data_IF_528049223364
#
_entry.id   IF_528049223364
#
_cell.length_a   1.000
_cell.length_b   1.000
_cell.length_c   1.000
_cell.angle_alpha   90.00
_cell.angle_beta   90.00
_cell.angle_gamma   90.00
#
_symmetry.space_group_name_H-M   'P 1'
#
loop_
_entity.id
_entity.type
_entity.pdbx_description
1 polymer ?
#
# COMPACT_ATOMS: atom_id res chain seq x y z
N UNK A 1 -8.73 -18.92 12.14
CA UNK A 1 -7.37 -18.57 11.50
C UNK A 1 -6.41 -17.89 12.35
N UNK A 2 -5.17 -18.27 12.71
CA UNK A 2 -4.53 -17.46 13.79
C UNK A 2 -3.15 -16.63 12.60
N UNK A 3 -2.33 -15.98 13.23
CA UNK A 3 -1.80 -15.23 12.84
C UNK A 3 0.02 -14.99 13.41
N UNK A 4 1.46 -15.04 12.31
CA UNK A 4 2.17 -15.05 13.13
C UNK A 4 2.58 -13.86 14.02
N UNK A 5 3.04 -13.54 14.46
CA UNK A 5 3.85 -11.83 15.09
C UNK A 5 4.33 -11.41 13.03
N UNK A 6 3.84 -10.10 13.71
CA UNK A 6 4.47 -9.60 12.04
C UNK A 6 5.80 -9.55 11.47
N UNK A 7 6.28 -9.56 10.33
CA UNK A 7 7.55 -9.69 10.07
C UNK A 7 7.91 -8.31 9.07
N UNK A 8 7.06 -7.64 8.21
CA UNK A 8 7.00 -6.78 7.82
C UNK A 8 5.89 -5.92 7.47
N UNK A 9 5.93 -4.24 7.56
CA UNK A 9 4.59 -3.22 7.75
C UNK A 9 5.04 -2.59 6.61
N UNK A 10 4.35 -2.20 5.44
CA UNK A 10 3.99 -1.57 3.97
C UNK A 10 3.36 -0.43 4.11
N UNK A 11 3.90 0.58 3.94
CA UNK A 11 3.46 2.09 3.73
C UNK A 11 2.55 1.82 2.35
N UNK A 12 1.32 2.81 2.36
CA UNK A 12 0.37 2.73 1.43
C UNK A 12 0.83 3.69 0.70
N UNK A 13 0.65 3.80 -0.52
CA UNK A 13 1.25 4.71 -1.65
C UNK A 13 -0.02 4.71 -2.67
N UNK A 14 0.42 6.13 -3.45
CA UNK A 14 -0.82 6.73 -4.45
C UNK A 14 -0.32 6.76 -5.74
N UNK A 15 -0.84 5.92 -6.64
CA UNK A 15 -0.53 5.56 -7.96
C UNK A 15 -1.25 6.24 -9.00
N UNK A 16 -0.99 6.87 -9.93
CA UNK A 16 -1.77 7.53 -11.10
C UNK A 16 -1.24 6.96 -12.67
N UNK A 17 -1.89 7.62 -13.65
CA UNK A 17 -1.11 7.06 -14.67
C UNK A 17 -0.65 8.54 -15.58
N UNK A 18 0.00 8.55 -16.48
CA UNK A 18 0.47 9.50 -17.80
C UNK A 18 -0.73 10.40 -17.88
N UNK A 19 -1.12 12.00 -17.88
CA UNK A 19 -1.72 12.16 -18.00
C UNK A 19 -2.96 12.46 -17.26
N UNK A 20 -3.26 11.67 -16.14
CA UNK A 20 -4.01 11.84 -14.94
C UNK A 20 -4.25 13.26 -14.28
N UNK A 21 -5.13 14.11 -13.66
CA UNK A 21 -4.92 15.05 -13.00
C UNK A 21 -3.93 14.89 -12.04
N UNK A 22 -3.56 13.94 -11.32
CA UNK A 22 -2.68 13.56 -10.41
C UNK A 22 -1.64 13.07 -10.71
N UNK A 23 -1.15 13.59 -11.90
CA UNK A 23 0.46 13.02 -12.17
C UNK A 23 0.87 14.06 -11.75
N UNK A 24 1.25 15.05 -11.63
CA UNK A 24 2.09 16.12 -11.12
C UNK A 24 2.06 16.16 -9.53
N UNK A 25 1.03 15.38 -8.73
CA UNK A 25 1.07 15.84 -7.34
C UNK A 25 2.11 15.32 -6.53
N UNK A 26 2.69 16.05 -5.71
CA UNK A 26 3.67 15.95 -4.63
C UNK A 26 3.01 16.22 -3.48
N UNK A 27 2.77 17.09 -3.34
CA UNK A 27 1.57 16.59 -1.56
C UNK A 27 0.37 16.21 -1.58
N UNK A 28 -0.18 15.56 -0.12
CA UNK A 28 -1.58 15.40 0.20
C UNK A 28 -2.27 16.46 -0.19
N UNK A 29 -2.21 17.78 0.08
CA UNK A 29 -2.96 19.47 -0.56
C UNK A 29 -3.21 18.94 -1.65
N UNK A 30 -2.26 18.83 -2.97
CA UNK A 30 -2.61 18.31 -4.50
C UNK A 30 -3.58 17.39 -4.70
N UNK A 31 -3.89 16.25 -3.59
CA UNK A 31 -4.54 15.26 -3.93
C UNK A 31 -6.13 15.50 -3.66
N UNK A 32 -6.42 16.58 -2.84
CA UNK A 32 -7.61 16.69 -1.81
C UNK A 32 -8.94 16.92 -2.61
N UNK A 33 -8.66 17.79 -4.15
CA UNK A 33 -9.62 17.96 -5.28
C UNK A 33 -9.96 16.78 -6.23
N UNK A 34 -9.08 15.97 -5.76
CA UNK A 34 -8.76 14.36 -7.20
C UNK A 34 -9.96 13.88 -6.49
N UNK A 35 -10.35 12.88 -7.59
CA UNK A 35 -10.85 11.61 -7.52
C UNK A 35 -10.05 10.37 -7.16
N UNK A 36 -10.18 9.96 -5.79
CA UNK A 36 -9.39 9.13 -5.67
C UNK A 36 -9.79 7.99 -5.17
N UNK A 37 -9.33 6.52 -5.00
CA UNK A 37 -9.92 5.17 -4.85
C UNK A 37 -9.32 4.54 -4.57
N UNK A 38 -9.87 3.11 -3.57
CA UNK A 38 -9.46 2.11 -3.09
C UNK A 38 -10.52 1.00 -3.43
N UNK A 39 -10.06 0.06 -2.68
CA UNK A 39 -10.61 -1.80 -2.83
C UNK A 39 -11.61 -1.25 -1.03
N UNK A 40 -12.44 -1.45 -1.63
CA UNK A 40 -13.05 -1.73 -0.05
C UNK A 40 -12.54 -2.37 0.85
N UNK A 41 -12.98 -1.80 2.17
CA UNK A 41 -12.59 -2.89 3.29
C UNK A 41 -11.34 -2.87 3.05
N UNK A 42 -9.95 -2.38 2.85
CA UNK A 42 -8.82 -2.38 2.66
C UNK A 42 -8.16 -1.14 3.82
N UNK A 43 -7.44 -1.38 3.99
CA UNK A 43 -6.47 -0.49 4.68
C UNK A 43 -6.01 0.71 3.88
N UNK A 44 -5.92 0.72 2.94
CA UNK A 44 -5.74 1.28 1.81
C UNK A 44 -6.93 2.70 1.36
N UNK A 45 -8.10 1.37 1.67
CA UNK A 45 -9.48 2.71 1.88
C UNK A 45 -9.31 3.95 2.85
N UNK A 46 -9.47 2.92 3.76
CA UNK A 46 -8.65 3.26 4.96
C UNK A 46 -7.98 4.79 5.36
N UNK A 47 -6.93 4.47 4.34
CA UNK A 47 -5.65 5.90 4.54
C UNK A 47 -6.31 6.88 3.46
N UNK A 48 -7.17 6.52 2.88
CA UNK A 48 -7.60 7.99 1.59
C UNK A 48 -8.71 8.61 2.82
N UNK A 49 -9.33 8.17 3.65
CA UNK A 49 -10.17 8.62 4.65
C UNK A 49 -9.87 9.27 5.26
N UNK A 50 -8.00 8.73 6.20
CA UNK A 50 -8.27 9.45 7.55
C UNK A 50 -6.88 10.38 6.64
N UNK A 51 -5.71 9.99 6.20
CA UNK A 51 -4.97 10.98 5.55
C UNK A 51 -4.87 11.78 4.42
N UNK A 52 -5.32 11.29 3.04
CA UNK A 52 -5.59 11.93 2.21
C UNK A 52 -7.10 13.13 2.79
N UNK A 53 -8.08 12.47 2.87
CA UNK A 53 -9.13 13.47 3.33
C UNK A 53 -9.68 14.23 1.69
N UNK A 54 -9.88 13.51 0.48
CA UNK A 54 -10.60 14.12 -0.22
C UNK A 54 -11.73 14.66 -0.14
N UNK A 55 -11.81 16.00 -0.82
CA UNK A 55 -13.00 16.79 -0.10
C UNK A 55 -14.41 16.49 -0.62
N UNK A 56 -14.58 15.50 -1.58
CA UNK A 56 -15.84 14.60 -1.92
C UNK A 56 -15.56 13.16 -1.58
N UNK A 57 -14.79 12.67 -0.77
CA UNK A 57 -14.49 11.19 0.05
C UNK A 57 -13.69 10.47 -0.97
N UNK A 58 -13.19 9.29 -0.68
CA UNK A 58 -12.72 8.62 -1.05
C UNK A 58 -13.56 7.40 -2.13
N UNK A 59 -13.49 7.07 -3.32
CA UNK A 59 -14.51 6.04 -4.10
C UNK A 59 -13.68 4.75 -3.95
N UNK A 60 -14.41 3.87 -3.72
CA UNK A 60 -14.79 2.58 -3.44
C UNK A 60 -14.98 1.12 -4.04
N UNK A 61 -14.09 0.80 -4.96
CA UNK A 61 -13.84 -0.70 -5.39
C UNK A 61 -14.10 -1.70 -4.89
N UNK A 62 -14.81 -2.83 -5.75
CA UNK A 62 -14.99 -4.25 -5.38
C UNK A 62 -13.71 -5.11 -4.88
N UNK A 63 -12.21 -4.25 -5.53
CA UNK A 63 -11.08 -4.96 -5.90
C UNK A 63 -10.27 -4.29 -6.11
N UNK A 64 -8.98 -4.39 -6.64
CA UNK A 64 -7.99 -3.64 -6.90
C UNK A 64 -7.93 -3.38 -8.35
N UNK A 65 -8.72 -4.36 -9.35
CA UNK A 65 -8.52 -4.53 -10.80
C UNK A 65 -9.78 -3.88 -10.93
N UNK A 66 -10.65 -3.80 -10.34
CA UNK A 66 -11.78 -2.43 -10.44
C UNK A 66 -11.58 -1.00 -10.38
N UNK A 67 -10.51 -0.85 -9.84
CA UNK A 67 -9.67 0.82 -9.12
C UNK A 67 -8.90 0.57 -10.18
N UNK A 68 -8.05 -0.46 -10.50
CA UNK A 68 -7.05 -0.43 -12.00
C UNK A 68 -7.72 0.07 -13.06
N UNK A 69 -9.07 -0.42 -13.35
CA UNK A 69 -9.87 -0.03 -14.96
C UNK A 69 -10.20 1.54 -14.46
N UNK A 70 -10.71 1.78 -13.24
CA UNK A 70 -11.23 2.68 -13.34
C UNK A 70 -10.21 4.06 -13.32
N UNK A 71 -8.77 3.57 -13.32
CA UNK A 71 -7.80 4.68 -13.12
C UNK A 71 -7.31 5.06 -14.71
N UNK A 72 -7.28 3.32 -15.62
CA UNK A 72 -6.98 3.30 -16.84
C UNK A 72 -7.95 3.98 -17.84
N UNK A 73 -9.20 3.81 -17.73
CA UNK A 73 -10.24 4.71 -18.44
C UNK A 73 -10.68 6.34 -17.46
N UNK A 74 -10.02 6.80 -17.03
CA UNK A 74 -10.03 8.49 -16.52
C UNK A 74 -11.41 8.67 -15.39
N UNK A 75 -11.47 7.87 -15.17
CA UNK A 75 -12.91 7.92 -14.20
C UNK A 75 -12.34 8.32 -12.68
N UNK A 76 -11.30 8.07 -11.95
CA UNK A 76 -10.67 8.18 -11.20
C UNK A 76 -9.27 8.72 -11.53
N UNK A 77 -8.58 9.81 -10.65
CA UNK A 77 -7.57 10.39 -11.02
C UNK A 77 -6.19 9.69 -10.51
N UNK A 78 -6.46 9.13 -9.06
CA UNK A 78 -5.31 7.96 -8.62
C UNK A 78 -6.20 6.90 -7.46
N UNK A 79 -5.40 5.78 -7.29
CA UNK A 79 -5.48 4.99 -6.51
C UNK A 79 -4.39 4.64 -5.57
N UNK A 80 -5.00 4.09 -4.44
CA UNK A 80 -4.48 3.92 -2.99
C UNK A 80 -4.19 2.74 -3.25
N UNK A 81 -2.84 1.80 -3.13
CA UNK A 81 -2.65 0.56 -2.57
C UNK A 81 -1.09 0.55 -2.11
N UNK A 82 -0.87 -0.52 -1.16
CA UNK A 82 0.33 -1.03 -0.63
C UNK A 82 1.61 -0.98 -1.64
N UNK A 83 2.65 -0.30 -0.79
CA UNK A 83 3.66 0.14 -2.04
C UNK A 83 4.16 -1.34 -2.95
N UNK A 84 4.46 -2.55 -2.15
CA UNK A 84 4.89 -3.23 -2.85
C UNK A 84 3.89 -3.85 -4.01
N UNK A 85 2.43 -3.54 -3.88
CA UNK A 85 1.63 -3.46 -4.95
C UNK A 85 1.65 -2.24 -6.05
N UNK A 86 1.74 -1.07 -5.19
CA UNK A 86 2.31 -0.22 -6.38
C UNK A 86 3.08 -0.10 -7.59
N UNK A 87 4.30 -1.02 -6.94
CA UNK A 87 5.03 -1.04 -7.71
C UNK A 87 5.47 -2.17 -9.20
N UNK A 88 4.70 -3.35 -8.68
CA UNK A 88 3.88 -4.15 -9.43
C UNK A 88 2.97 -3.65 -10.40
N UNK A 89 2.27 -3.11 -9.91
CA UNK A 89 0.84 -2.26 -11.02
C UNK A 89 1.73 -1.52 -12.06
N UNK A 90 2.67 -0.19 -11.17
CA UNK A 90 3.02 0.47 -12.30
C UNK A 90 4.18 -0.29 -13.09
N UNK A 91 4.76 -0.87 -12.84
CA UNK A 91 5.73 -1.47 -13.78
C UNK A 91 5.17 -2.64 -14.86
N UNK A 92 4.68 -3.37 -14.15
CA UNK A 92 3.88 -4.12 -15.31
C UNK A 92 2.59 -4.27 -15.59
N UNK A 93 1.61 -3.64 -15.26
CA UNK A 93 0.12 -3.89 -15.77
C UNK A 93 -0.23 -2.05 -16.31
N UNK A 94 -0.09 -1.30 -15.50
CA UNK A 94 -0.48 -0.12 -16.00
C UNK A 94 0.60 0.39 -16.90
N UNK A 95 -0.18 0.82 -18.42
CA UNK A 95 0.44 2.02 -19.61
C UNK A 95 0.82 3.00 -18.58
N UNK A 96 2.45 3.22 -18.37
CA UNK A 96 2.44 4.92 -17.90
C UNK A 96 2.23 5.28 -16.69
N UNK A 97 2.24 3.81 -15.67
CA UNK A 97 1.95 3.85 -14.54
C UNK A 97 2.84 4.78 -13.85
N UNK A 98 2.29 5.48 -12.47
CA UNK A 98 3.54 6.27 -11.95
C UNK A 98 3.01 6.19 -10.42
N UNK A 99 4.47 6.37 -9.53
CA UNK A 99 4.08 6.30 -8.25
C UNK A 99 4.16 8.07 -7.91
N UNK A 100 3.16 8.20 -7.43
CA UNK A 100 2.99 9.48 -6.85
C UNK A 100 4.22 9.94 -5.44
N UNK A 101 3.56 9.39 -4.46
CA UNK A 101 3.96 8.98 -3.64
C UNK A 101 3.85 8.08 -2.55
N UNK A 102 4.19 7.86 -0.80
CA UNK A 102 4.16 6.97 0.11
C UNK A 102 2.97 8.05 0.67
N UNK A 103 2.09 7.02 1.02
CA UNK A 103 1.41 8.17 2.41
C UNK A 103 2.13 8.12 3.45
N UNK A 104 2.47 8.97 4.45
CA UNK A 104 3.06 9.05 5.97
C UNK A 104 2.35 8.09 6.83
N UNK A 105 2.68 7.52 7.70
CA UNK A 105 2.54 6.66 8.47
C UNK A 105 1.32 7.36 9.49
N UNK A 106 -0.03 7.09 8.95
CA UNK A 106 -1.00 7.25 10.37
C UNK A 106 -1.10 6.67 11.24
N UNK A 107 -1.40 7.15 12.91
CA UNK A 107 -1.58 6.71 13.70
C UNK A 107 -2.92 5.73 13.54
N UNK A 108 -2.74 4.24 13.71
CA UNK A 108 -3.95 3.62 13.87
C UNK A 108 -3.91 2.65 12.44
N UNK A 109 -3.02 3.16 11.11
CA UNK A 109 -3.04 2.52 10.45
C UNK A 109 -2.00 1.81 9.64
N UNK A 110 -1.39 0.40 10.16
CA UNK A 110 -0.28 -0.36 10.17
C UNK A 110 -0.56 -1.65 8.92
N UNK A 111 -0.12 -2.10 8.11
CA UNK A 111 -0.35 -2.71 7.03
C UNK A 111 1.06 -3.94 7.88
N UNK A 112 0.52 -4.55 8.58
CA UNK A 112 1.86 -5.77 8.81
C UNK A 112 1.15 -7.19 8.34
N UNK A 113 2.02 -7.55 7.48
CA UNK A 113 2.26 -8.67 7.17
C UNK A 113 2.51 -10.04 8.29
N UNK A 114 1.58 -11.01 8.36
CA UNK A 114 1.71 -11.84 8.99
C UNK A 114 1.65 -13.17 8.45
N UNK A 115 2.07 -14.49 8.61
CA UNK A 115 1.97 -15.68 8.11
C UNK A 115 0.65 -16.05 8.46
N UNK A 116 -0.35 -16.45 7.59
CA UNK A 116 -1.52 -17.18 8.18
C UNK A 116 -1.61 -18.54 8.38
N UNK A 117 -1.74 -19.16 9.79
CA UNK A 117 -1.75 -20.70 9.89
C UNK A 117 -3.60 -21.30 10.47
N UNK A 118 -3.54 -21.98 10.20
CA UNK A 118 -4.78 -22.81 11.23
C UNK A 118 -5.40 -22.75 12.57
N UNK A 119 -6.81 -22.44 12.46
CA UNK A 119 -6.84 -21.55 14.19
C UNK A 119 -6.25 -23.09 14.81
N UNK A 120 -5.64 -22.85 15.48
CA UNK A 120 -4.95 -23.58 17.52
C UNK A 120 -3.95 -24.43 16.61
N UNK A 121 -3.05 -24.06 15.64
CA UNK A 121 -1.70 -24.81 15.01
C UNK A 121 -0.62 -24.89 16.07
N UNK A 122 -0.12 -26.15 16.15
CA UNK A 122 0.86 -26.47 16.54
C UNK A 122 2.72 -25.79 16.34
N UNK A 123 2.04 -25.14 15.08
CA UNK A 123 3.10 -24.67 14.35
C UNK A 123 3.27 -23.18 14.76
N UNK A 124 2.48 -22.38 15.55
CA UNK A 124 2.19 -20.96 15.51
C UNK A 124 3.55 -20.82 16.37
N UNK A 125 3.92 -21.50 17.47
CA UNK A 125 4.85 -21.32 18.18
C UNK A 125 6.84 -21.21 17.44
N UNK A 126 6.19 -22.18 16.64
CA UNK A 126 7.83 -22.19 16.34
C UNK A 126 8.09 -21.24 14.99
N UNK A 127 6.99 -21.19 14.50
CA UNK A 127 7.15 -19.92 13.12
C UNK A 127 7.57 -18.47 14.13
N UNK A 128 6.74 -18.19 14.90
CA UNK A 128 7.28 -16.69 15.68
C UNK A 128 8.33 -17.19 16.43
N UNK A 129 9.07 -17.98 16.91
CA UNK A 129 10.36 -18.14 17.42
C UNK A 129 11.51 -17.90 16.44
N UNK A 130 11.08 -18.75 15.00
CA UNK A 130 11.69 -18.68 13.86
C UNK A 130 12.41 -17.14 12.79
N UNK A 131 10.58 -16.88 13.19
CA UNK A 131 10.53 -14.76 12.74
C UNK A 131 11.16 -14.27 13.95
N UNK A 132 10.69 -14.25 14.94
CA UNK A 132 12.04 -13.74 16.02
C UNK A 132 13.49 -13.88 15.71
N UNK A 133 13.81 -15.04 15.38
CA UNK A 133 15.04 -14.82 15.46
C UNK A 133 15.64 -13.97 14.33
N UNK A 134 15.44 -14.33 13.13
CA UNK A 134 15.30 -13.54 12.16
C UNK A 134 15.51 -11.79 12.39
N UNK A 135 14.09 -11.69 13.05
CA UNK A 135 14.45 -10.09 13.30
C UNK A 135 15.58 -9.99 14.03
N UNK A 136 16.00 -10.75 15.34
CA UNK A 136 17.16 -10.14 16.02
C UNK A 136 18.61 -10.79 15.52
N UNK A 137 18.90 -11.38 14.59
CA UNK A 137 19.64 -11.44 13.39
C UNK A 137 20.14 -10.16 12.66
N UNK A 138 19.10 -9.21 12.46
CA UNK A 138 18.78 -8.61 11.57
C UNK A 138 18.85 -9.20 10.15
N UNK A 139 18.55 -10.69 9.78
CA UNK A 139 18.33 -10.88 8.73
C UNK A 139 17.20 -10.80 7.87
N UNK A 140 16.53 -10.49 8.45
CA UNK A 140 14.91 -10.04 8.18
C UNK A 140 15.42 -8.77 7.40
N UNK A 141 15.66 -8.01 8.01
CA UNK A 141 16.33 -6.30 7.21
C UNK A 141 16.91 -7.12 6.21
N UNK A 142 18.13 -7.66 5.99
CA UNK A 142 18.89 -7.87 4.56
C UNK A 142 18.01 -8.39 3.74
N UNK A 143 16.89 -9.03 3.86
CA UNK A 143 16.24 -9.58 2.73
C UNK A 143 14.65 -8.51 2.24
N UNK A 144 14.40 -7.95 3.60
CA UNK A 144 13.34 -6.53 2.97
C UNK A 144 14.43 -5.76 2.25
N UNK A 145 15.52 -5.39 2.52
CA UNK A 145 16.43 -3.92 1.75
C UNK A 145 16.88 -4.71 0.51
N UNK A 146 16.94 -5.95 0.33
CA UNK A 146 17.29 -7.05 -1.01
C UNK A 146 16.05 -6.83 -1.78
N UNK A 147 14.78 -6.84 -1.80
CA UNK A 147 13.82 -7.50 -2.34
C UNK A 147 12.91 -6.57 -2.30
N UNK A 148 12.41 -5.26 -1.41
CA UNK A 148 11.43 -4.28 -1.19
C UNK A 148 11.96 -3.04 -0.95
N UNK A 149 13.32 -3.29 -0.90
CA UNK A 149 14.30 -1.96 -0.40
C UNK A 149 13.35 -0.98 0.23
N UNK A 150 13.91 0.39 0.64
CA UNK A 150 13.81 1.41 1.38
C UNK A 150 13.40 2.30 0.71
N UNK A 151 14.09 2.50 -0.97
CA UNK A 151 13.89 3.70 -1.49
C UNK A 151 14.07 3.39 -3.15
N UNK A 152 12.91 2.79 -3.12
CA UNK A 152 12.48 2.52 -4.36
C UNK A 152 12.25 3.79 -5.78
N UNK A 153 12.45 5.04 -4.68
CA UNK A 153 12.13 6.52 -5.70
C UNK A 153 10.28 6.94 -5.26
N UNK A 154 10.17 6.10 -4.40
CA UNK A 154 8.48 6.59 -3.81
C UNK A 154 8.41 7.39 -2.71
N UNK A 155 8.73 9.39 -2.83
CA UNK A 155 8.89 9.64 -1.52
C UNK A 155 7.38 9.63 -0.46
N UNK A 156 7.81 10.23 0.73
CA UNK A 156 6.93 10.08 1.84
C UNK A 156 6.34 11.88 0.98
N UNK A 157 4.49 11.76 1.13
CA UNK A 157 3.56 13.08 0.46
C UNK A 157 3.48 14.06 1.71
N UNK A 158 3.62 15.05 2.07
CA UNK A 158 3.67 16.23 2.99
C UNK A 158 2.44 16.93 2.68
#
# INVERSE_FOLDING_TARGET
>A
MDFSIPYYSTPQAVITVEGSAAANATSLADLKDLRIAAAAATTSFDSIEETIQPTDGGLSFNNNDDAKLALETGAVDAIVVDLPTAFYLTAVELTGGKIIGQLPASAGISDEWGLVLTKDSALTESVNEALQNLIDSGRLQEIIDTWLGSDQGAPVLQ
#
